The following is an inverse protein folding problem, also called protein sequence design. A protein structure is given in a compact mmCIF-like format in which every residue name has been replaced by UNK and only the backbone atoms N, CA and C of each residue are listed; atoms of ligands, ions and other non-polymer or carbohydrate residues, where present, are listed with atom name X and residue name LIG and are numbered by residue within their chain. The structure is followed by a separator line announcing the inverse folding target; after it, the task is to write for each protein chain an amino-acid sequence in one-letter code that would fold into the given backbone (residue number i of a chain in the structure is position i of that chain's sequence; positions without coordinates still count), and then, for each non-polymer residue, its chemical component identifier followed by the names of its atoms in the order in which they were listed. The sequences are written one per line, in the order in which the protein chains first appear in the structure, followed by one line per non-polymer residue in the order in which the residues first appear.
data_IF_697318317661
#
_entry.id   IF_697318317661
#
_cell.length_a   1.000
_cell.length_b   1.000
_cell.length_c   1.000
_cell.angle_alpha   90.00
_cell.angle_beta   90.00
_cell.angle_gamma   90.00
#
_symmetry.space_group_name_H-M   'P 1'
#
loop_
_entity.id
_entity.type
_entity.pdbx_description
1 polymer ?
#
# COMPACT_ATOMS: atom_id res chain seq x y z
N UNK A 1 -44.41 21.40 -73.35
CA UNK A 1 -44.43 20.88 -72.01
C UNK A 1 -43.43 20.37 -71.06
N UNK A 2 -42.73 20.34 -70.10
CA UNK A 2 -42.11 20.30 -69.16
C UNK A 2 -41.59 21.03 -68.61
N UNK A 3 -41.67 21.74 -67.93
CA UNK A 3 -41.15 22.44 -66.38
C UNK A 3 -40.07 21.48 -65.59
N UNK A 4 -39.15 22.06 -64.87
CA UNK A 4 -38.35 21.81 -63.61
C UNK A 4 -36.94 22.61 -63.52
N UNK A 5 -37.06 23.66 -62.41
CA UNK A 5 -37.51 24.12 -61.43
C UNK A 5 -35.73 24.35 -61.27
N UNK A 6 -34.85 25.28 -60.86
CA UNK A 6 -33.95 25.31 -60.35
C UNK A 6 -33.88 25.29 -59.01
N UNK A 7 -32.70 24.19 -58.45
CA UNK A 7 -32.87 24.32 -57.00
C UNK A 7 -31.18 24.62 -56.90
N UNK A 8 -31.11 25.77 -55.52
CA UNK A 8 -29.61 26.48 -55.64
C UNK A 8 -29.27 25.51 -54.38
N UNK A 9 -28.02 24.91 -53.74
CA UNK A 9 -27.68 24.71 -53.03
C UNK A 9 -26.11 24.99 -52.71
N UNK A 10 -26.21 26.28 -52.12
CA UNK A 10 -24.89 26.53 -51.00
C UNK A 10 -24.62 25.26 -49.88
N UNK A 11 -23.01 25.10 -50.60
CA UNK A 11 -22.20 24.47 -49.37
C UNK A 11 -21.72 24.87 -48.32
N UNK A 12 -22.04 24.38 -47.38
CA UNK A 12 -21.93 25.22 -46.04
C UNK A 12 -21.03 23.90 -45.55
N UNK A 13 -19.52 24.05 -45.33
CA UNK A 13 -18.21 23.50 -45.25
C UNK A 13 -18.14 23.88 -43.75
N UNK A 14 -18.77 22.89 -42.78
CA UNK A 14 -18.35 22.97 -41.44
C UNK A 14 -16.76 21.83 -40.80
N UNK A 15 -16.37 23.14 -40.39
CA UNK A 15 -15.25 22.50 -40.07
C UNK A 15 -15.20 21.88 -38.36
N UNK A 16 -15.14 20.71 -38.17
CA UNK A 16 -15.47 20.27 -37.01
C UNK A 16 -14.09 20.31 -36.31
N UNK A 17 -13.61 20.96 -35.41
CA UNK A 17 -12.70 21.23 -34.44
C UNK A 17 -12.66 19.95 -33.59
N UNK A 18 -11.89 18.83 -33.63
CA UNK A 18 -11.85 18.19 -32.53
C UNK A 18 -10.65 18.08 -31.79
N UNK A 19 -11.37 18.64 -30.54
CA UNK A 19 -10.33 19.28 -29.27
C UNK A 19 -9.61 17.44 -28.71
N UNK A 20 -8.70 17.25 -29.14
CA UNK A 20 -7.93 16.52 -28.56
C UNK A 20 -7.65 16.65 -27.08
N UNK A 21 -8.57 16.34 -26.21
CA UNK A 21 -8.37 15.90 -24.85
C UNK A 21 -6.80 15.16 -24.06
N UNK A 22 -6.01 15.67 -24.08
CA UNK A 22 -4.70 15.69 -23.72
C UNK A 22 -4.73 15.13 -22.22
N UNK A 23 -5.12 14.14 -22.01
CA UNK A 23 -5.28 13.69 -20.45
C UNK A 23 -3.76 13.57 -20.45
N UNK A 24 -2.72 13.55 -19.51
CA UNK A 24 -1.67 13.23 -18.94
C UNK A 24 -1.91 11.81 -18.42
N UNK A 25 -1.27 11.12 -19.55
CA UNK A 25 -1.30 9.59 -18.65
C UNK A 25 0.06 9.47 -17.92
N UNK A 26 -0.01 9.42 -16.92
CA UNK A 26 0.89 9.48 -16.18
C UNK A 26 1.46 7.86 -16.23
N UNK A 27 2.29 7.75 -16.83
CA UNK A 27 3.31 6.76 -16.66
C UNK A 27 3.80 6.09 -15.54
N UNK A 28 2.91 5.46 -14.61
CA UNK A 28 3.89 4.57 -13.71
C UNK A 28 4.18 3.17 -13.88
N UNK A 29 5.52 3.15 -14.00
CA UNK A 29 6.13 2.17 -14.58
C UNK A 29 5.61 0.68 -13.78
N UNK A 30 4.82 0.64 -13.35
CA UNK A 30 4.56 -0.87 -12.31
C UNK A 30 3.47 -1.90 -13.36
N UNK A 31 3.48 -3.44 -12.78
CA UNK A 31 2.61 -4.19 -13.59
C UNK A 31 1.33 -3.64 -13.61
N UNK A 32 0.34 -3.70 -14.41
CA UNK A 32 -1.18 -3.56 -13.91
C UNK A 32 -1.88 -4.79 -13.33
N UNK A 33 -2.84 -4.50 -12.57
CA UNK A 33 -3.10 -5.65 -11.94
C UNK A 33 -4.91 -5.66 -12.06
N UNK A 34 -5.37 -6.47 -12.55
CA UNK A 34 -7.13 -6.83 -12.42
C UNK A 34 -7.75 -7.35 -11.65
N UNK A 35 -8.49 -7.09 -10.92
CA UNK A 35 -9.68 -7.99 -9.85
C UNK A 35 -10.22 -9.02 -11.05
N UNK A 36 -10.13 -10.30 -10.95
CA UNK A 36 -10.64 -11.00 -12.20
C UNK A 36 -11.18 -12.16 -11.33
N UNK A 37 -12.43 -12.63 -11.88
CA UNK A 37 -13.46 -13.16 -10.54
C UNK A 37 -14.91 -13.16 -11.52
N UNK A 38 -15.80 -14.47 -10.85
CA UNK A 38 -17.24 -14.76 -11.27
C UNK A 38 -18.25 -13.22 -11.46
N UNK A 39 -17.99 -12.20 -10.91
CA UNK A 39 -18.52 -10.86 -11.22
C UNK A 39 -18.31 -10.16 -12.07
N UNK A 40 -17.60 -10.17 -13.44
CA UNK A 40 -16.93 -9.43 -14.43
C UNK A 40 -18.01 -9.03 -15.40
N UNK A 41 -18.73 -10.26 -15.34
CA UNK A 41 -19.76 -10.35 -16.54
C UNK A 41 -21.00 -9.55 -16.14
N UNK A 42 -21.54 -9.64 -14.53
CA UNK A 42 -22.38 -9.18 -13.82
C UNK A 42 -22.12 -7.45 -13.99
N UNK A 43 -21.15 -6.74 -13.93
CA UNK A 43 -20.88 -5.49 -14.11
C UNK A 43 -21.83 -4.58 -15.14
N UNK A 44 -21.92 -3.68 -14.61
CA UNK A 44 -23.36 -2.44 -16.16
C UNK A 44 -22.16 -2.35 -17.38
N UNK A 45 -22.72 -2.60 -18.08
CA UNK A 45 -22.01 -2.24 -19.14
C UNK A 45 -20.77 -2.86 -19.26
N UNK A 46 -19.95 -3.93 -18.64
CA UNK A 46 -19.35 -4.71 -18.78
C UNK A 46 -18.96 -5.36 -19.96
N UNK A 47 -17.78 -5.24 -21.19
CA UNK A 47 -17.20 -6.06 -22.19
C UNK A 47 -16.53 -7.55 -21.81
N UNK A 48 -16.51 -7.78 -20.34
CA UNK A 48 -15.85 -8.75 -20.10
C UNK A 48 -16.38 -10.18 -19.86
N UNK A 49 -15.81 -11.09 -20.32
CA UNK A 49 -15.87 -11.90 -19.43
C UNK A 49 -15.71 -12.23 -18.40
N UNK A 50 -16.50 -13.58 -17.29
CA UNK A 50 -15.94 -14.09 -16.08
C UNK A 50 -14.68 -14.33 -15.81
N UNK A 51 -13.92 -14.09 -15.02
CA UNK A 51 -12.20 -14.65 -14.90
C UNK A 51 -11.59 -14.27 -16.08
N UNK A 52 -11.74 -13.22 -16.79
CA UNK A 52 -11.00 -12.17 -17.89
C UNK A 52 -10.05 -11.35 -17.06
N UNK A 53 -8.92 -11.79 -16.85
CA UNK A 53 -7.53 -11.34 -16.20
C UNK A 53 -6.66 -10.25 -16.87
N UNK A 54 -7.12 -10.31 -18.41
CA UNK A 54 -6.90 -8.62 -18.98
C UNK A 54 -8.24 -7.87 -19.33
N UNK A 55 -9.11 -8.09 -18.29
CA UNK A 55 -10.62 -6.60 -18.66
C UNK A 55 -9.74 -5.58 -17.84
N UNK A 56 -9.95 -4.49 -18.89
CA UNK A 56 -9.59 -3.47 -18.68
C UNK A 56 -10.62 -2.39 -17.92
N UNK A 57 -12.10 -3.27 -17.56
CA UNK A 57 -12.58 -2.69 -16.78
C UNK A 57 -12.87 -2.90 -15.23
N UNK A 58 -12.11 -3.83 -14.93
CA UNK A 58 -11.33 -4.22 -13.67
C UNK A 58 -10.02 -4.57 -13.12
N UNK A 59 -9.30 -3.10 -14.28
CA UNK A 59 -7.62 -2.90 -13.81
C UNK A 59 -7.69 -2.21 -12.65
N UNK A 60 -7.40 -2.15 -11.71
CA UNK A 60 -6.96 -1.26 -10.23
C UNK A 60 -6.31 -0.08 -10.49
N UNK A 61 -6.15 1.00 -9.85
CA UNK A 61 -5.37 2.34 -10.33
C UNK A 61 -4.99 2.36 -9.18
N UNK A 62 -3.54 3.06 -8.69
CA UNK A 62 -2.95 3.43 -7.57
C UNK A 62 -2.71 4.70 -8.14
N UNK A 63 -3.45 6.18 -8.32
CA UNK A 63 -3.85 7.44 -9.08
C UNK A 63 -3.14 8.38 -7.94
N UNK A 64 -3.14 8.30 -6.83
CA UNK A 64 -2.90 9.10 -5.54
C UNK A 64 -1.02 8.47 -5.10
N UNK A 65 -0.43 7.56 -5.89
CA UNK A 65 0.54 7.06 -5.76
C UNK A 65 0.82 6.67 -4.04
N UNK A 66 -0.05 5.83 -3.36
CA UNK A 66 0.09 5.51 -2.50
C UNK A 66 0.03 3.82 -1.86
N UNK A 67 0.78 3.25 -2.99
CA UNK A 67 1.29 2.61 -3.18
C UNK A 67 0.01 0.58 -2.66
N UNK A 68 -1.33 1.27 -3.22
CA UNK A 68 -2.18 0.32 -2.92
C UNK A 68 -3.02 0.57 -4.21
N UNK A 69 -3.07 0.00 -4.71
CA UNK A 69 -4.17 -0.35 -6.20
C UNK A 69 -5.31 -0.52 -5.58
N UNK A 70 -6.44 -0.07 -5.96
CA UNK A 70 -7.80 0.20 -5.81
C UNK A 70 -8.97 0.07 -6.73
N UNK A 71 -9.23 -1.06 -7.13
CA UNK A 71 -10.64 -0.99 -7.98
C UNK A 71 -11.73 -0.45 -6.94
N UNK A 72 -12.76 0.50 -7.39
CA UNK A 72 -13.93 0.30 -7.01
C UNK A 72 -15.29 0.09 -7.94
N UNK A 73 -16.39 -0.09 -7.81
CA UNK A 73 -17.10 -0.27 -8.15
C UNK A 73 -18.48 -0.27 -7.83
N UNK A 74 -19.58 0.48 -8.66
CA UNK A 74 -20.71 0.85 -8.38
C UNK A 74 -21.60 -0.36 -8.94
N UNK A 75 -22.87 -0.39 -8.30
CA UNK A 75 -23.54 -0.77 -8.71
C UNK A 75 -23.45 -2.45 -9.60
N UNK A 76 -22.70 -3.29 -8.75
CA UNK A 76 -22.04 -4.42 -8.64
C UNK A 76 -23.91 -5.25 -7.90
N UNK A 77 -24.28 -6.55 -8.81
CA UNK A 77 -25.41 -6.64 -7.98
C UNK A 77 -25.56 -7.35 -6.83
N UNK A 78 -26.14 -7.74 -5.70
CA UNK A 78 -26.52 -8.34 -4.92
C UNK A 78 -26.15 -9.90 -5.31
N UNK A 79 -25.11 -10.57 -4.49
CA UNK A 79 -24.90 -11.72 -4.29
C UNK A 79 -23.89 -12.55 -3.99
N UNK A 80 -23.44 -13.84 -4.32
CA UNK A 80 -22.02 -14.51 -4.23
C UNK A 80 -21.16 -14.32 -5.54
N UNK A 81 -19.90 -14.01 -4.84
CA UNK A 81 -19.12 -14.31 -6.28
C UNK A 81 -18.11 -14.58 -5.63
N UNK A 82 -16.81 -15.06 -6.39
CA UNK A 82 -15.15 -15.26 -6.14
C UNK A 82 -14.39 -14.67 -7.10
N UNK A 83 -13.21 -13.85 -6.43
CA UNK A 83 -12.29 -12.93 -7.09
C UNK A 83 -11.11 -13.56 -6.81
N UNK A 84 -9.88 -12.87 -7.39
CA UNK A 84 -8.18 -13.09 -7.04
C UNK A 84 -8.07 -12.05 -8.27
N UNK A 85 -6.89 -10.96 -7.39
CA UNK A 85 -5.74 -10.05 -7.90
C UNK A 85 -4.98 -10.49 -8.94
N UNK A 86 -4.66 -10.33 -9.91
CA UNK A 86 -4.29 -11.11 -11.03
C UNK A 86 -3.27 -9.73 -11.34
N UNK A 87 -2.38 -10.18 -12.18
CA UNK A 87 -1.09 -9.37 -12.61
C UNK A 87 -1.87 -9.62 -14.51
N UNK A 88 -1.87 -8.18 -14.95
CA UNK A 88 -2.31 -7.88 -16.19
C UNK A 88 -1.88 -9.06 -17.12
N UNK A 89 -2.66 -10.32 -17.72
CA UNK A 89 -2.76 -11.07 -18.83
C UNK A 89 -1.71 -12.38 -17.90
N UNK A 90 -1.25 -12.55 -16.99
CA UNK A 90 -0.39 -13.54 -16.09
C UNK A 90 -1.14 -14.25 -14.78
N UNK A 91 -2.01 -15.14 -15.53
CA UNK A 91 -2.24 -16.36 -14.03
C UNK A 91 -1.24 -16.90 -12.95
N UNK A 92 0.18 -16.96 -13.84
CA UNK A 92 1.51 -16.90 -12.82
C UNK A 92 1.72 -16.41 -11.90
N UNK A 93 1.61 -15.15 -11.63
CA UNK A 93 1.23 -14.14 -10.56
C UNK A 93 -0.25 -13.86 -9.99
N UNK A 94 -0.73 -14.38 -9.56
CA UNK A 94 -2.28 -13.95 -8.44
C UNK A 94 -2.45 -14.48 -7.61
N UNK A 95 -3.35 -13.62 -6.72
CA UNK A 95 -3.12 -13.36 -5.18
C UNK A 95 -4.46 -13.27 -4.75
N UNK A 96 -5.36 -13.74 -4.11
CA UNK A 96 -4.55 -15.10 -2.68
C UNK A 96 -4.30 -16.38 -3.67
N UNK A 97 -3.43 -17.24 -2.98
CA UNK A 97 -3.46 -18.18 -3.43
C UNK A 97 -4.76 -18.90 -4.25
N UNK A 98 -5.30 -19.28 -3.43
CA UNK A 98 -6.91 -19.55 -3.48
C UNK A 98 -8.00 -18.16 -3.95
N UNK A 99 -8.84 -18.84 -4.31
CA UNK A 99 -10.41 -17.87 -4.58
C UNK A 99 -10.76 -17.28 -3.32
N UNK A 100 -11.04 -15.52 -2.82
CA UNK A 100 -11.33 -14.97 -2.29
C UNK A 100 -13.12 -15.17 -2.60
N UNK A 101 -13.82 -15.45 -1.74
CA UNK A 101 -15.42 -15.49 -1.52
C UNK A 101 -15.86 -14.26 -1.46
N UNK A 102 -17.12 -13.35 -2.27
CA UNK A 102 -17.37 -12.34 -1.94
C UNK A 102 -18.17 -11.94 -2.10
N UNK A 103 -19.81 -11.45 -0.78
CA UNK A 103 -20.65 -11.44 -0.99
C UNK A 103 -21.13 -10.11 -0.88
N UNK A 104 -21.92 -9.56 -1.69
CA UNK A 104 -22.32 -8.20 -1.80
C UNK A 104 -23.81 -8.15 -1.63
N UNK A 105 -24.48 -6.78 -0.96
CA UNK A 105 -25.96 -6.98 -0.75
C UNK A 105 -26.37 -5.75 -1.91
N UNK A 106 -25.25 -5.35 -2.76
CA UNK A 106 -25.53 -4.64 -4.27
C UNK A 106 -24.78 -2.74 -3.56
N UNK A 107 -24.24 -2.95 -2.33
CA UNK A 107 -23.83 -1.49 -2.03
C UNK A 107 -22.31 -1.43 -2.79
N UNK A 108 -21.80 -0.26 -2.95
CA UNK A 108 -20.05 -0.12 -3.65
C UNK A 108 -19.06 -1.33 -3.04
N UNK A 109 -18.78 -1.96 -3.55
CA UNK A 109 -17.58 -3.04 -3.49
C UNK A 109 -15.68 -2.23 -3.62
N UNK A 110 -15.30 -2.29 -3.17
CA UNK A 110 -13.54 -1.45 -3.14
C UNK A 110 -12.86 -2.89 -2.80
N UNK A 111 -11.78 -2.91 -3.64
CA UNK A 111 -11.12 -4.27 -4.15
C UNK A 111 -9.29 -3.14 -3.33
N UNK A 112 -8.46 -3.53 -2.60
CA UNK A 112 -6.84 -3.12 -2.45
C UNK A 112 -6.19 -4.33 -2.49
N UNK A 113 -5.15 -3.78 -2.76
CA UNK A 113 -4.09 -4.76 -3.39
C UNK A 113 -2.68 -3.50 -3.00
N UNK A 114 -2.15 -4.21 -2.58
CA UNK A 114 -0.89 -3.66 -2.34
C UNK A 114 0.49 -4.64 -2.90
N UNK A 115 1.13 -4.27 -3.71
CA UNK A 115 2.41 -5.37 -4.24
C UNK A 115 3.21 -6.24 -3.57
N UNK A 116 4.04 -5.09 -2.96
CA UNK A 116 5.33 -5.39 -2.35
C UNK A 116 4.89 -6.46 -0.82
N UNK A 117 4.07 -6.73 -0.52
CA UNK A 117 3.67 -7.27 0.64
C UNK A 117 2.15 -9.10 -0.46
N UNK A 118 2.08 -8.16 -1.51
CA UNK A 118 0.99 -9.29 -1.94
C UNK A 118 -0.83 -9.16 -1.19
N UNK A 119 -0.35 -8.24 -0.36
CA UNK A 119 -1.95 -8.18 0.74
C UNK A 119 -3.08 -7.71 -0.44
N UNK A 120 -4.11 -8.52 -0.14
CA UNK A 120 -5.61 -8.40 -0.82
C UNK A 120 -6.19 -7.92 0.26
N UNK A 121 -7.50 -7.12 0.07
CA UNK A 121 -8.67 -7.07 0.57
C UNK A 121 -9.99 -6.45 0.00
N UNK A 122 -10.84 -6.40 0.42
CA UNK A 122 -11.89 -6.42 0.12
C UNK A 122 -12.83 -5.27 1.38
N UNK A 123 -13.55 -4.15 0.84
CA UNK A 123 -14.37 -3.88 2.09
C UNK A 123 -15.85 -4.58 2.53
N UNK A 124 -16.16 -5.71 1.45
CA UNK A 124 -17.21 -6.69 2.22
C UNK A 124 -16.61 -7.89 3.32
N UNK A 125 -15.48 -8.37 3.17
CA UNK A 125 -14.61 -9.67 4.15
C UNK A 125 -13.90 -9.07 5.32
N UNK A 126 -13.58 -7.83 4.86
CA UNK A 126 -12.35 -6.58 5.85
C UNK A 126 -12.94 -5.80 5.87
N UNK A 127 -12.68 -4.91 7.55
CA UNK A 127 -12.21 -3.92 8.31
C UNK A 127 -11.02 -2.99 7.17
N UNK A 128 -11.46 -2.04 6.32
CA UNK A 128 -11.13 -1.30 6.23
C UNK A 128 -10.41 0.19 6.63
N UNK A 129 -9.30 0.26 7.20
CA UNK A 129 -8.50 1.52 8.32
C UNK A 129 -7.25 1.68 8.33
N UNK A 130 -7.28 2.86 8.43
CA UNK A 130 -5.88 3.70 7.73
C UNK A 130 -5.67 4.35 9.36
N UNK A 131 -4.06 4.43 9.89
CA UNK A 131 -3.59 5.17 10.84
C UNK A 131 -3.13 6.76 10.29
N UNK A 132 -3.76 7.69 10.43
CA UNK A 132 -3.82 8.64 10.06
C UNK A 132 -3.31 9.22 11.72
N UNK A 133 -2.47 10.45 10.93
CA UNK A 133 -1.56 11.13 11.84
C UNK A 133 -0.76 11.97 11.84
N UNK A 134 0.01 12.50 12.19
CA UNK A 134 1.36 13.74 11.79
C UNK A 134 2.11 13.31 11.34
N UNK A 135 2.42 12.00 11.49
CA UNK A 135 3.59 10.97 10.59
C UNK A 135 3.52 10.72 9.48
N UNK A 136 2.40 10.68 8.87
CA UNK A 136 2.21 10.38 7.70
C UNK A 136 3.48 11.01 6.59
N UNK A 137 3.84 11.88 6.83
CA UNK A 137 4.77 13.20 5.30
C UNK A 137 6.00 12.60 5.96
N UNK A 138 6.05 11.46 6.57
CA UNK A 138 7.65 11.06 7.13
C UNK A 138 7.85 9.92 6.00
N UNK A 139 6.50 8.92 5.81
CA UNK A 139 6.74 7.85 4.50
C UNK A 139 5.88 8.54 3.14
N UNK A 140 5.74 9.68 2.79
CA UNK A 140 5.83 10.12 1.53
C UNK A 140 4.30 10.65 1.27
N UNK A 141 2.92 10.63 1.94
CA UNK A 141 2.13 11.03 2.38
C UNK A 141 1.78 12.50 2.82
N UNK A 142 0.65 12.66 2.93
CA UNK A 142 0.23 14.09 3.70
C UNK A 142 -0.35 13.56 5.07
N UNK A 143 0.15 14.46 6.13
CA UNK A 143 -0.38 14.40 7.54
C UNK A 143 -1.81 14.25 7.88
N UNK A 144 -2.37 13.46 8.44
CA UNK A 144 -3.91 13.53 8.64
C UNK A 144 -4.41 13.06 7.54
N UNK A 145 -4.17 12.21 6.64
CA UNK A 145 -4.75 11.84 5.39
C UNK A 145 -5.65 10.61 5.61
N UNK A 146 -6.64 10.08 6.20
CA UNK A 146 -7.34 8.91 6.04
C UNK A 146 -7.34 7.97 4.55
N UNK A 147 -7.27 8.48 3.62
CA UNK A 147 -7.27 8.35 2.26
C UNK A 147 -6.26 7.83 1.52
N UNK A 148 -5.22 8.32 2.27
CA UNK A 148 -3.36 7.62 1.80
C UNK A 148 -3.42 6.30 2.69
N UNK A 149 -3.52 5.26 1.76
CA UNK A 149 -3.74 3.62 1.96
C UNK A 149 -2.25 3.08 2.63
N UNK A 150 -1.15 4.45 2.19
CA UNK A 150 0.52 3.85 2.65
C UNK A 150 -0.09 3.67 3.96
N UNK A 151 -0.67 3.84 5.27
CA UNK A 151 -0.49 3.77 6.31
C UNK A 151 -1.94 2.56 6.42
N UNK A 152 -2.44 2.03 5.52
CA UNK A 152 -3.63 1.22 5.49
C UNK A 152 -3.41 0.02 6.99
N UNK A 153 -3.80 -0.41 7.26
CA UNK A 153 -3.42 -1.39 8.13
C UNK A 153 -4.11 -3.11 7.58
N UNK A 154 -3.51 -3.94 7.83
CA UNK A 154 -4.00 -5.04 7.01
C UNK A 154 -4.05 -5.87 7.78
N UNK A 155 -4.82 -6.70 7.67
CA UNK A 155 -5.43 -8.32 8.74
C UNK A 155 -4.16 -9.25 9.14
N UNK A 156 -4.07 -9.24 10.02
CA UNK A 156 -2.45 -10.04 10.73
C UNK A 156 -2.75 -11.38 10.27
N UNK A 157 -3.96 -11.95 10.10
CA UNK A 157 -4.23 -13.38 10.24
C UNK A 157 -5.70 -13.86 9.18
N UNK A 158 -5.76 -13.85 8.47
CA UNK A 158 -7.36 -14.38 7.83
C UNK A 158 -8.77 -15.19 8.99
N UNK A 159 -9.52 -14.01 9.16
CA UNK A 159 -10.38 -14.25 9.93
C UNK A 159 -9.99 -13.32 11.72
N UNK A 160 -8.85 -12.91 11.55
CA UNK A 160 -8.62 -12.22 12.79
C UNK A 160 -9.70 -11.13 12.93
N UNK A 161 -10.17 -10.36 14.15
CA UNK A 161 -10.44 -8.79 13.92
C UNK A 161 -8.48 -8.02 14.13
N UNK A 162 -7.85 -8.45 14.16
CA UNK A 162 -6.69 -7.67 14.39
C UNK A 162 -6.18 -7.09 13.08
N UNK A 163 -6.07 -5.52 13.09
CA UNK A 163 -5.14 -5.20 11.89
C UNK A 163 -3.68 -4.71 12.32
N UNK A 164 -2.96 -4.77 10.94
CA UNK A 164 -1.64 -3.86 11.52
C UNK A 164 -0.84 -3.01 10.37
N UNK A 165 -0.12 -1.85 11.00
CA UNK A 165 0.77 -1.13 10.14
C UNK A 165 1.86 -1.32 10.69
N UNK A 166 2.90 -1.54 10.21
CA UNK A 166 4.73 -0.88 10.63
C UNK A 166 4.90 0.19 9.52
N UNK A 167 5.79 0.88 10.43
CA UNK A 167 6.95 1.68 9.77
C UNK A 167 8.10 2.18 10.18
N UNK A 168 9.28 2.49 10.03
CA UNK A 168 10.24 3.32 10.58
C UNK A 168 9.67 4.40 10.49
N UNK A 169 10.06 5.10 11.58
CA UNK A 169 9.87 6.46 12.14
C UNK A 169 11.13 7.55 12.69
N UNK A 170 11.43 8.81 12.60
CA UNK A 170 12.18 9.40 13.10
C UNK A 170 12.36 9.79 14.38
N UNK A 171 12.52 9.91 15.55
CA UNK A 171 12.81 10.71 16.82
C UNK A 171 11.81 11.82 16.78
N UNK A 172 10.76 11.83 17.37
CA UNK A 172 10.08 12.91 17.74
C UNK A 172 8.59 12.83 18.82
N UNK A 173 7.95 13.23 18.31
CA UNK A 173 6.27 13.51 19.17
C UNK A 173 5.34 13.21 17.97
N UNK A 174 4.90 12.65 17.86
CA UNK A 174 3.62 12.58 16.71
C UNK A 174 2.12 11.94 17.73
N UNK A 175 1.24 12.21 16.98
CA UNK A 175 -0.22 12.18 17.51
C UNK A 175 -0.80 11.20 16.24
N UNK A 176 -1.73 10.79 16.46
CA UNK A 176 -2.29 9.79 15.12
C UNK A 176 -4.22 9.55 15.93
N UNK A 177 -4.78 8.81 14.90
CA UNK A 177 -5.76 8.58 15.08
C UNK A 177 -6.09 6.59 13.97
N UNK A 178 -7.08 6.00 14.26
CA UNK A 178 -7.05 5.04 13.13
C UNK A 178 -8.55 5.42 12.74
N UNK A 179 -8.95 5.96 11.07
CA UNK A 179 -9.50 5.59 10.68
C UNK A 179 -10.24 4.60 9.57
N UNK A 180 -11.91 4.59 9.37
CA UNK A 180 -12.41 3.70 8.77
C UNK A 180 -13.01 4.09 7.23
N UNK A 181 -12.93 3.04 6.46
CA UNK A 181 -13.17 3.90 5.28
C UNK A 181 -12.92 4.99 4.82
N UNK A 182 -11.76 5.45 4.68
CA UNK A 182 -10.87 6.32 3.77
C UNK A 182 -10.97 7.63 4.34
N UNK A 183 -11.63 7.63 5.49
CA UNK A 183 -12.39 9.08 5.93
C UNK A 183 -12.35 9.18 7.81
N UNK A 184 -13.27 10.51 7.89
CA UNK A 184 -13.16 11.14 9.10
C UNK A 184 -14.67 10.30 9.94
N UNK A 185 -15.33 9.84 8.63
CA UNK A 185 -16.92 9.53 9.68
C UNK A 185 -16.83 9.18 11.01
N UNK A 186 -15.80 7.99 10.70
CA UNK A 186 -15.58 6.83 12.17
C UNK A 186 -14.23 7.10 12.66
N UNK A 187 -13.72 7.25 13.40
CA UNK A 187 -12.10 6.98 14.09
C UNK A 187 -11.84 6.68 15.34
N UNK A 188 -11.08 6.39 15.50
CA UNK A 188 -10.78 5.99 17.29
C UNK A 188 -8.88 6.19 17.16
N UNK A 189 -8.59 6.16 18.95
CA UNK A 189 -9.52 6.62 20.05
C UNK A 189 -10.19 8.10 19.63
N UNK A 190 -11.23 8.53 20.46
CA UNK A 190 -12.21 9.54 20.19
C UNK A 190 -11.07 11.26 20.31
N UNK A 191 -9.95 10.89 21.40
CA UNK A 191 -9.02 11.76 21.09
C UNK A 191 -7.64 11.31 20.71
N UNK A 192 -6.90 12.20 20.04
CA UNK A 192 -5.62 11.92 19.12
C UNK A 192 -4.71 10.85 19.98
N UNK A 193 -4.14 9.76 19.64
CA UNK A 193 -3.35 9.25 20.89
C UNK A 193 -1.98 9.61 20.45
N UNK A 194 -0.86 9.86 21.52
CA UNK A 194 0.54 10.40 21.44
C UNK A 194 1.36 9.25 21.23
N UNK A 195 2.44 9.22 20.41
CA UNK A 195 3.61 8.72 20.07
C UNK A 195 4.62 9.20 20.32
N UNK A 196 5.56 8.90 21.09
CA UNK A 196 6.78 9.49 21.28
C UNK A 196 8.02 8.41 21.46
N UNK A 197 9.00 8.68 20.55
CA UNK A 197 10.09 8.50 19.96
C UNK A 197 11.08 9.16 20.69
N UNK A 198 11.93 8.73 21.29
CA UNK A 198 13.30 8.91 21.92
C UNK A 198 14.73 8.98 20.54
N UNK A 199 14.58 8.25 20.02
CA UNK A 199 15.38 7.44 18.86
C UNK A 199 14.31 7.72 17.77
N UNK A 200 15.08 7.30 16.30
CA UNK A 200 14.27 6.35 15.19
C UNK A 200 13.86 5.35 15.83
N UNK A 201 12.51 4.41 15.00
CA UNK A 201 12.31 3.18 15.92
C UNK A 201 11.31 2.63 14.95
N UNK A 202 11.65 1.38 14.97
CA UNK A 202 10.36 0.72 14.33
C UNK A 202 8.81 1.01 14.70
N UNK A 203 7.40 1.03 14.50
CA UNK A 203 6.63 1.32 15.09
C UNK A 203 5.90 0.42 14.49
N UNK A 204 4.93 -0.31 15.35
CA UNK A 204 3.79 -1.31 14.85
C UNK A 204 2.55 -0.64 15.81
N UNK A 205 1.37 -0.14 14.46
CA UNK A 205 0.03 -0.02 14.98
C UNK A 205 -0.48 -0.61 14.68
N UNK A 206 -1.92 -1.03 15.41
CA UNK A 206 -2.56 -2.46 15.47
C UNK A 206 -3.65 -1.54 15.81
N UNK A 207 -4.80 -1.84 14.72
CA UNK A 207 -6.18 -2.00 15.42
C UNK A 207 -7.09 -3.04 15.74
N UNK A 208 -8.31 -3.39 16.29
CA UNK A 208 -9.03 -3.90 16.55
C UNK A 208 -9.97 -3.90 16.21
N UNK A 209 -10.61 -4.60 14.98
CA UNK A 209 -11.80 -3.72 14.57
C UNK A 209 -13.28 -4.64 14.61
N UNK A 210 -13.66 -5.05 15.79
CA UNK A 210 -14.12 -5.65 15.95
C UNK A 210 -15.04 -5.28 18.24
N UNK A 211 -13.72 -4.25 18.49
CA UNK A 211 -14.17 -3.69 20.05
C UNK A 211 -13.24 -2.05 19.74
N UNK A 212 -12.94 -1.91 18.72
CA UNK A 212 -12.24 -0.13 18.55
C UNK A 212 -10.79 -0.06 19.15
N UNK A 213 -10.48 -1.27 19.79
CA UNK A 213 -9.18 -0.74 20.55
C UNK A 213 -8.14 -0.76 19.59
N UNK A 214 -7.55 0.69 19.68
CA UNK A 214 -5.86 0.98 19.31
C UNK A 214 -5.03 0.94 20.02
N UNK A 215 -3.81 0.13 19.30
CA UNK A 215 -2.87 0.01 20.40
C UNK A 215 -1.63 0.86 19.22
N UNK A 216 0.12 1.02 19.32
CA UNK A 216 0.71 0.52 19.26
C UNK A 216 2.02 -0.07 20.07
N UNK A 217 3.43 -0.51 19.18
CA UNK A 217 4.14 -0.89 20.32
C UNK A 217 5.56 -0.68 19.30
N UNK A 218 6.46 -0.51 19.78
CA UNK A 218 7.89 0.29 19.23
C UNK A 218 8.97 -0.52 19.71
N UNK A 219 9.45 -1.13 18.44
CA UNK A 219 10.82 -1.94 18.55
C UNK A 219 11.81 -0.86 18.14
N UNK A 220 12.76 -0.14 18.80
CA UNK A 220 13.49 0.38 18.51
C UNK A 220 14.56 -0.29 17.70
N UNK A 221 15.30 0.34 16.68
CA UNK A 221 16.44 -0.81 16.09
C UNK A 221 17.11 -0.64 17.15
N UNK A 222 17.76 -1.50 17.47
CA UNK A 222 19.44 -2.03 18.02
C UNK A 222 20.19 -0.85 18.24
N UNK A 223 20.14 0.11 19.59
CA UNK A 223 20.93 1.02 19.40
C UNK A 223 22.15 1.15 18.45
N UNK A 224 22.66 1.94 18.29
CA UNK A 224 23.97 2.56 18.03
C UNK A 224 24.80 1.32 18.82
N UNK A 225 25.74 0.22 18.17
CA UNK A 225 26.54 -0.87 18.99
C UNK A 225 26.99 0.00 19.87
N UNK A 226 26.03 -0.83 21.50
CA UNK A 226 26.84 -0.63 22.81
C UNK A 226 28.14 -1.08 23.00
N UNK A 227 28.65 -1.87 22.08
CA UNK A 227 29.79 -2.73 22.36
C UNK A 227 30.63 -2.61 20.86
N UNK A 228 31.75 -1.52 20.88
CA UNK A 228 32.41 -1.71 19.40
C UNK A 228 33.55 -2.59 19.75
N UNK A 229 33.69 -3.90 18.48
CA UNK A 229 35.34 -4.64 18.74
C UNK A 229 35.98 -3.94 18.24
N UNK A 230 37.10 -2.92 18.46
CA UNK A 230 38.08 -2.17 18.29
C UNK A 230 39.28 -3.12 18.44
N UNK A 231 40.35 -2.70 17.12
CA UNK A 231 41.58 -3.54 17.16
C UNK A 231 42.38 -3.15 15.80
N UNK A 232 43.66 -3.71 15.65
CA UNK A 232 44.34 -3.23 14.23
C UNK A 232 43.81 -4.22 12.91
N UNK A 233 42.61 -4.36 13.47
CA UNK A 233 42.13 -5.25 12.01
C UNK A 233 41.03 -4.00 11.25
N UNK A 234 40.39 -3.08 12.40
CA UNK A 234 39.16 -2.22 11.61
C UNK A 234 39.68 -1.45 10.39
N UNK A 235 41.00 -1.51 9.98
CA UNK A 235 41.08 -1.05 8.41
C UNK A 235 41.48 -1.77 7.30
N UNK A 236 41.27 -3.12 7.65
CA UNK A 236 41.61 -4.31 6.94
C UNK A 236 40.10 -5.15 6.43
N UNK A 237 39.03 -4.46 7.26
CA UNK A 237 37.86 -4.71 6.79
C UNK A 237 37.22 -3.54 6.06
N UNK A 238 36.66 -4.35 4.26
CA UNK A 238 36.10 -3.36 3.53
C UNK A 238 35.07 -2.45 4.25
N UNK A 239 34.53 -2.35 4.93
CA UNK A 239 33.46 -1.76 5.59
C UNK A 239 33.86 -0.78 6.36
N UNK A 240 34.88 -0.53 7.17
CA UNK A 240 35.42 -0.21 8.66
C UNK A 240 36.98 0.53 7.41
N UNK A 241 37.20 0.38 6.30
CA UNK A 241 38.78 0.98 6.29
C UNK A 241 38.58 2.39 6.70
N UNK A 242 37.36 3.17 7.10
CA UNK A 242 37.61 4.74 7.11
C UNK A 242 37.33 4.57 8.61
N UNK A 243 36.93 3.93 9.40
CA UNK A 243 37.13 4.06 10.71
C UNK A 243 38.71 4.11 11.81
N UNK A 244 39.72 3.81 10.86
CA UNK A 244 41.28 3.77 11.81
C UNK A 244 41.24 2.64 12.53
N UNK A 245 42.77 2.03 12.81
CA UNK A 245 42.94 1.33 14.27
C UNK A 245 42.49 2.01 15.70
N UNK A 246 42.20 0.66 16.62
CA UNK A 246 41.70 0.48 17.40
C UNK A 246 40.47 1.84 17.79
N UNK A 247 39.65 2.13 16.85
CA UNK A 247 38.53 3.16 16.94
C UNK A 247 37.39 2.83 17.47
N UNK A 248 37.42 2.88 18.99
CA UNK A 248 36.02 2.86 19.65
C UNK A 248 34.66 3.52 19.03
N UNK A 249 35.03 4.13 18.56
CA UNK A 249 33.68 5.05 17.63
C UNK A 249 33.29 4.23 16.52
N UNK A 250 33.88 3.12 15.88
CA UNK A 250 33.28 3.09 14.24
C UNK A 250 32.53 1.80 14.55
N UNK A 251 31.57 2.27 13.93
CA UNK A 251 29.58 1.71 13.85
C UNK A 251 29.68 0.69 13.13
N UNK A 252 30.38 0.15 11.99
CA UNK A 252 30.71 -1.14 11.51
C UNK A 252 31.04 -2.08 12.13
N UNK A 253 32.08 -1.95 12.94
CA UNK A 253 32.68 -3.01 13.42
C UNK A 253 31.39 -2.96 15.01
N UNK A 254 30.93 -2.70 14.86
CA UNK A 254 29.04 -2.88 16.36
C UNK A 254 29.13 -4.39 16.14
N UNK A 255 28.84 -4.70 17.58
CA UNK A 255 28.63 -5.91 18.05
C UNK A 255 26.95 -5.63 18.26
N UNK A 256 26.26 -6.86 17.63
CA UNK A 256 24.59 -7.25 17.75
C UNK A 256 24.32 -8.11 19.11
N UNK A 257 23.41 -8.17 19.56
CA UNK A 257 22.79 -9.40 20.51
C UNK A 257 21.55 -8.97 19.38
N UNK A 258 20.46 -9.41 18.46
CA UNK A 258 19.89 -10.10 17.61
C UNK A 258 19.10 -10.78 18.63
N UNK A 259 19.67 -11.34 19.48
CA UNK A 259 18.46 -12.77 20.07
C UNK A 259 17.62 -12.30 21.59
N UNK A 260 18.66 -10.82 21.89
CA UNK A 260 18.27 -10.61 24.00
C UNK A 260 18.80 -11.37 24.42
N UNK A 261 19.86 -12.17 24.33
CA UNK A 261 20.52 -13.15 25.60
C UNK A 261 21.12 -12.87 26.07
N UNK A 262 21.55 -11.63 26.12
CA UNK A 262 23.05 -10.94 26.34
C UNK A 262 24.31 -11.18 25.92
N UNK A 263 24.11 -11.62 24.63
CA UNK A 263 25.63 -12.23 24.06
C UNK A 263 25.91 -11.33 22.72
N UNK A 264 26.46 -10.24 22.71
CA UNK A 264 26.91 -9.72 21.69
C UNK A 264 27.87 -10.29 20.56
N UNK A 265 27.50 -9.61 19.46
CA UNK A 265 28.33 -10.87 18.67
C UNK A 265 28.52 -9.80 17.47
N UNK A 266 30.27 -9.58 17.20
CA UNK A 266 30.34 -9.03 15.30
C UNK A 266 30.81 -10.32 14.55
N UNK A 267 30.39 -10.11 13.61
CA UNK A 267 30.71 -11.66 12.89
C UNK A 267 31.73 -10.29 11.30
N UNK A 268 32.89 -10.32 11.31
CA UNK A 268 33.88 -9.98 10.23
C UNK A 268 34.00 -11.00 9.43
N UNK A 269 34.04 -11.06 8.27
CA UNK A 269 34.29 -11.78 6.90
C UNK A 269 35.68 -11.19 6.66
N UNK A 270 36.26 -12.33 6.32
CA UNK A 270 37.74 -11.74 5.70
C UNK A 270 39.07 -11.13 6.75
N UNK A 271 38.87 -11.61 8.21
CA UNK A 271 40.15 -10.63 8.80
C UNK A 271 41.71 -11.22 8.19
N UNK A 272 42.34 -10.46 7.75
CA UNK A 272 44.05 -11.25 7.17
C UNK A 272 44.51 -11.85 8.61
N UNK A 273 44.82 -12.81 8.23
CA UNK A 273 45.91 -13.53 9.07
C UNK A 273 47.02 -12.85 9.67
#
# INVERSE_FOLDING_TARGET
MSRRLHFNWQLLIGASLLVLLVVPFNLVFGADWVVAGSFQSALPGSPCGDWDNACAATTMEDANGDGVSRLVVDGLPAGSYEYKVVELGNWGNAFPAGNVALNTDGNQVRWYFQPGDNHVADNMNQCIATVAGSFQSQLGGGDWAPDNLRTMLWQESAGSDWYSFTATLPAGTWEYKVARDEGWAESYPASNAVLNLTAESTVTFRYNCADNTVEHSTDAPPPTPEWVVAGNFQDDLPVSAACGEWNNACLETGMEDNNADGVYRFVGDNLPA
#
